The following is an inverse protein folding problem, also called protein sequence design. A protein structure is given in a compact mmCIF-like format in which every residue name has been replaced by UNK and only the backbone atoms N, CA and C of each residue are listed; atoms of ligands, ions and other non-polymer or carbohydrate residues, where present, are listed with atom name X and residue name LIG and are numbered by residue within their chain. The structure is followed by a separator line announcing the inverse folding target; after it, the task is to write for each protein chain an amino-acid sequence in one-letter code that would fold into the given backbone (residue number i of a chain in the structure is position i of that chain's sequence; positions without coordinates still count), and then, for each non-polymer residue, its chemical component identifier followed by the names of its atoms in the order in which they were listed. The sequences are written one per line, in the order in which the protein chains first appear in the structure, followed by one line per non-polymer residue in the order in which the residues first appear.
data_IF_773191524763
#
_entry.id   IF_773191524763
#
_cell.length_a   1.000
_cell.length_b   1.000
_cell.length_c   1.000
_cell.angle_alpha   90.00
_cell.angle_beta   90.00
_cell.angle_gamma   90.00
#
_symmetry.space_group_name_H-M   'P 1'
#
loop_
_entity.id
_entity.type
_entity.pdbx_description
1 polymer ?
#
# COMPACT_ATOMS: atom_id res chain seq x y z
N UNK A 1 36.35 -8.68 33.04
CA UNK A 1 35.95 -7.67 31.95
C UNK A 1 34.12 -6.84 31.95
N UNK A 2 33.73 -6.11 32.79
CA UNK A 2 32.50 -5.69 32.79
C UNK A 2 32.25 -4.30 31.60
N UNK A 3 31.04 -4.95 30.98
CA UNK A 3 30.33 -3.60 30.29
C UNK A 3 30.01 -2.61 31.11
N UNK A 4 30.75 -1.23 30.74
CA UNK A 4 30.54 -0.05 31.58
C UNK A 4 29.05 0.48 32.23
N UNK A 5 28.54 0.02 33.13
CA UNK A 5 27.12 0.32 33.44
C UNK A 5 26.88 2.02 32.75
N UNK A 6 27.20 2.72 32.35
CA UNK A 6 27.08 3.96 31.53
C UNK A 6 25.89 3.44 29.94
N UNK A 7 26.66 2.65 29.78
CA UNK A 7 25.86 1.77 28.36
C UNK A 7 24.80 0.99 28.51
N UNK A 8 24.24 0.19 29.68
CA UNK A 8 23.27 0.12 29.48
C UNK A 8 22.02 0.86 30.03
N UNK A 9 21.78 2.35 30.30
CA UNK A 9 20.82 3.32 30.40
C UNK A 9 21.06 4.34 28.70
N UNK A 10 21.77 3.62 27.99
CA UNK A 10 21.98 4.48 26.69
C UNK A 10 21.05 3.09 25.63
N UNK A 11 21.39 2.25 25.89
CA UNK A 11 21.07 0.73 25.40
C UNK A 11 19.42 0.99 25.49
N UNK A 12 19.31 0.84 26.76
CA UNK A 12 17.94 0.96 27.36
C UNK A 12 17.09 2.19 26.58
N UNK A 13 17.47 3.21 26.43
CA UNK A 13 17.13 4.48 25.78
C UNK A 13 16.44 4.34 24.50
N UNK A 14 17.88 3.61 24.05
CA UNK A 14 17.84 3.50 21.73
C UNK A 14 16.29 2.27 21.82
N UNK A 15 16.37 1.37 23.18
CA UNK A 15 15.66 0.46 22.36
C UNK A 15 13.96 0.76 22.80
N UNK A 16 14.26 1.44 23.71
CA UNK A 16 12.57 2.18 24.02
C UNK A 16 12.19 3.27 23.01
N UNK A 17 12.76 4.56 22.55
CA UNK A 17 12.81 5.15 21.41
C UNK A 17 12.32 4.67 19.96
N UNK A 18 13.00 3.44 19.86
CA UNK A 18 12.97 2.47 18.53
C UNK A 18 11.49 2.00 18.52
N UNK A 19 10.73 1.31 19.45
CA UNK A 19 9.90 0.83 19.72
C UNK A 19 8.57 1.83 19.69
N UNK A 20 8.82 3.07 20.12
CA UNK A 20 7.87 3.90 19.98
C UNK A 20 7.85 4.42 18.27
N UNK A 21 8.98 4.31 17.85
CA UNK A 21 9.03 5.11 16.87
C UNK A 21 8.49 4.02 15.67
N UNK A 22 8.76 2.92 15.80
CA UNK A 22 8.37 1.04 15.14
C UNK A 22 7.08 1.38 15.39
N UNK A 23 6.37 1.56 16.66
CA UNK A 23 4.86 1.23 16.91
C UNK A 23 4.19 2.30 16.26
N UNK A 24 4.68 3.99 15.88
CA UNK A 24 4.65 4.99 15.46
C UNK A 24 4.04 4.74 13.95
N UNK A 25 5.30 3.96 13.31
CA UNK A 25 5.15 3.98 11.99
C UNK A 25 4.27 2.79 11.53
N UNK A 26 4.03 1.60 12.29
CA UNK A 26 3.12 1.06 12.04
C UNK A 26 1.70 1.65 11.78
N UNK A 27 1.23 2.16 13.07
CA UNK A 27 0.18 3.09 13.15
C UNK A 27 -0.37 3.91 11.70
N UNK A 28 0.72 4.68 11.41
CA UNK A 28 0.44 5.31 10.23
C UNK A 28 0.18 4.83 9.18
N UNK A 29 0.62 3.44 8.72
CA UNK A 29 1.19 2.30 7.98
C UNK A 29 -1.09 1.89 7.90
N UNK A 30 -1.07 1.65 9.20
CA UNK A 30 -2.41 0.98 9.48
C UNK A 30 -3.77 2.01 8.88
N UNK A 31 -3.35 3.00 9.53
CA UNK A 31 -4.61 4.49 9.08
C UNK A 31 -4.61 4.72 7.36
N UNK A 32 -3.00 4.54 6.56
CA UNK A 32 -3.18 4.86 5.01
C UNK A 32 -3.74 3.39 4.47
N UNK A 33 -3.84 2.05 4.92
CA UNK A 33 -4.63 1.05 4.45
C UNK A 33 -6.17 1.39 5.03
N UNK A 34 -6.01 1.82 5.97
CA UNK A 34 -7.98 2.11 6.52
C UNK A 34 -8.39 3.02 5.53
N UNK A 35 -7.89 4.40 5.17
CA UNK A 35 -7.97 5.41 4.53
C UNK A 35 -8.29 5.04 3.01
N UNK A 36 -7.44 4.02 2.54
CA UNK A 36 -7.45 2.89 1.28
C UNK A 36 -8.79 2.77 1.19
N UNK A 37 -8.63 1.72 2.30
CA UNK A 37 -10.32 0.63 1.93
C UNK A 37 -11.54 1.76 2.04
N UNK A 38 -11.85 3.11 3.16
CA UNK A 38 -12.57 3.92 3.12
C UNK A 38 -13.19 4.49 1.95
N UNK A 39 -11.93 4.88 1.11
CA UNK A 39 -12.10 5.73 -0.02
C UNK A 39 -12.41 4.73 -1.29
N UNK A 40 -11.90 3.49 -1.20
CA UNK A 40 -12.62 2.92 -1.97
C UNK A 40 -14.04 2.27 -1.65
N UNK A 41 -14.39 2.20 -0.38
CA UNK A 41 -16.00 1.84 -0.21
C UNK A 41 -16.76 3.39 -0.77
N UNK A 42 -16.16 4.41 -0.70
CA UNK A 42 -17.18 5.32 -0.62
C UNK A 42 -17.34 5.82 -2.47
N UNK A 43 -16.35 5.19 -3.16
CA UNK A 43 -16.37 5.28 -5.04
C UNK A 43 -16.81 4.11 -5.41
N UNK A 44 -17.14 3.17 -4.58
CA UNK A 44 -17.70 2.24 -5.21
C UNK A 44 -19.27 2.36 -4.94
N UNK A 45 -19.44 2.54 -3.80
CA UNK A 45 -21.26 3.28 -3.52
C UNK A 45 -21.74 4.02 -4.14
N UNK A 46 -21.33 5.60 -4.74
CA UNK A 46 -21.49 6.91 -5.09
C UNK A 46 -21.04 6.50 -6.35
N UNK A 47 -21.49 6.36 -7.51
CA UNK A 47 -21.42 6.50 -9.24
C UNK A 47 -20.36 8.01 -9.13
N UNK A 48 -19.23 8.01 -9.31
CA UNK A 48 -18.34 9.59 -9.71
C UNK A 48 -18.02 9.82 -11.12
N UNK A 49 -17.65 10.74 -11.48
CA UNK A 49 -17.21 10.93 -12.81
C UNK A 49 -15.98 10.10 -13.57
N UNK A 50 -15.90 9.23 -14.28
CA UNK A 50 -14.84 7.92 -14.57
C UNK A 50 -15.05 6.71 -14.14
N UNK A 51 -16.22 6.11 -13.06
CA UNK A 51 -16.64 5.10 -12.71
C UNK A 51 -16.45 3.86 -13.76
N UNK A 52 -16.55 4.44 -15.65
CA UNK A 52 -16.48 3.20 -16.35
C UNK A 52 -15.61 3.24 -16.48
N UNK A 53 -14.28 4.71 -16.37
CA UNK A 53 -12.94 4.72 -17.51
C UNK A 53 -12.20 3.06 -17.85
N UNK A 54 -12.18 2.22 -18.59
CA UNK A 54 -11.27 1.17 -18.57
C UNK A 54 -9.83 1.65 -18.00
N UNK A 55 -9.43 0.95 -17.07
CA UNK A 55 -8.25 0.47 -16.82
C UNK A 55 -7.45 -0.67 -16.64
N UNK A 56 -6.02 -1.01 -16.95
CA UNK A 56 -5.66 -2.53 -16.85
C UNK A 56 -6.09 -3.37 -15.67
N UNK A 57 -6.42 -4.74 -15.93
CA UNK A 57 -6.67 -5.58 -14.52
C UNK A 57 -5.03 -6.37 -14.23
N UNK A 58 -4.73 -5.16 -13.21
CA UNK A 58 -3.55 -5.69 -12.45
C UNK A 58 -3.20 -7.08 -11.57
N UNK A 59 -4.74 -7.28 -11.16
CA UNK A 59 -5.16 -8.37 -10.23
C UNK A 59 -5.22 -10.02 -10.91
N UNK A 60 -4.62 -10.34 -12.01
CA UNK A 60 -4.72 -11.44 -12.29
C UNK A 60 -3.40 -12.12 -12.14
N UNK A 61 -3.15 -13.26 -12.38
CA UNK A 61 -2.38 -14.13 -11.77
C UNK A 61 -1.15 -14.58 -12.75
N UNK A 62 -0.62 -13.21 -12.80
CA UNK A 62 0.82 -12.75 -13.83
C UNK A 62 1.74 -13.77 -13.20
N UNK A 63 1.24 -15.21 -13.85
CA UNK A 63 2.60 -16.10 -13.75
C UNK A 63 3.54 -15.76 -15.07
N UNK A 64 3.81 -14.72 -15.34
CA UNK A 64 4.32 -14.84 -16.38
C UNK A 64 5.14 -13.26 -16.28
N UNK A 65 5.35 -12.36 -15.75
CA UNK A 65 5.55 -11.05 -15.93
C UNK A 65 7.24 -11.34 -15.24
N UNK A 66 8.47 -11.30 -16.04
CA UNK A 66 9.18 -11.03 -15.65
C UNK A 66 10.03 -9.68 -14.84
N UNK A 67 9.08 -9.13 -14.59
CA UNK A 67 8.84 -8.15 -13.13
C UNK A 67 10.11 -8.28 -12.29
N UNK A 68 10.88 -7.32 -12.06
CA UNK A 68 11.69 -7.93 -10.84
C UNK A 68 11.27 -7.91 -9.66
N UNK A 69 11.31 -8.69 -9.05
CA UNK A 69 10.82 -8.85 -7.85
C UNK A 69 10.96 -8.11 -6.64
N UNK A 70 9.64 -6.89 -6.67
CA UNK A 70 9.90 -5.77 -5.48
C UNK A 70 10.15 -6.62 -3.95
N UNK A 71 11.11 -6.11 -3.62
CA UNK A 71 11.24 -6.55 -1.73
C UNK A 71 10.02 -5.97 -1.30
N UNK A 72 9.37 -5.96 -0.10
CA UNK A 72 8.72 -5.24 0.91
C UNK A 72 9.61 -4.59 1.51
N UNK A 73 11.02 -4.85 2.16
CA UNK A 73 11.92 -4.30 2.64
C UNK A 73 12.14 -2.87 2.28
N UNK A 74 11.86 -2.30 1.18
CA UNK A 74 12.64 -1.06 0.68
C UNK A 74 10.93 0.00 0.64
N UNK A 75 9.95 -0.70 1.55
CA UNK A 75 8.52 0.26 2.20
C UNK A 75 8.85 0.80 3.28
N UNK A 76 8.20 2.08 2.75
CA UNK A 76 8.23 2.92 4.02
C UNK A 76 6.94 1.53 5.43
N UNK A 77 6.37 1.18 5.40
CA UNK A 77 5.57 0.11 5.86
C UNK A 77 5.91 -0.97 6.06
N UNK A 78 7.06 -1.31 5.83
CA UNK A 78 7.65 -2.85 6.81
C UNK A 78 7.24 -3.48 8.01
N UNK A 79 6.68 -2.92 8.53
CA UNK A 79 5.75 -3.76 10.14
C UNK A 79 4.34 -4.48 9.46
N UNK A 80 4.01 -4.31 8.13
CA UNK A 80 2.81 -4.36 7.89
C UNK A 80 2.86 -6.22 7.23
N UNK A 81 2.02 -6.86 6.93
CA UNK A 81 2.19 -8.07 6.85
C UNK A 81 2.10 -7.89 5.40
N UNK A 82 2.58 -7.77 4.38
CA UNK A 82 2.43 -7.92 2.95
C UNK A 82 3.03 -8.96 2.12
N UNK A 83 2.82 -9.73 1.39
CA UNK A 83 3.45 -10.81 0.36
C UNK A 83 4.16 -10.23 -0.62
N UNK A 84 5.07 -10.70 -1.64
CA UNK A 84 5.47 -10.19 -2.35
C UNK A 84 4.63 -9.50 -3.08
N UNK A 85 3.84 -10.71 -3.65
CA UNK A 85 2.81 -10.03 -4.74
C UNK A 85 1.87 -8.98 -4.51
N UNK A 86 0.87 -8.77 -2.96
CA UNK A 86 0.73 -7.60 -2.31
C UNK A 86 0.96 -6.18 -2.69
N UNK A 87 2.83 -6.73 -1.93
CA UNK A 87 3.83 -4.93 -2.53
C UNK A 87 3.75 -4.99 -3.75
N UNK A 88 3.74 -5.63 -5.09
CA UNK A 88 3.71 -5.69 -6.23
C UNK A 88 2.19 -5.13 -6.88
N UNK A 89 1.33 -5.69 -6.38
CA UNK A 89 0.11 -5.45 -6.77
C UNK A 89 -0.26 -3.47 -6.34
N UNK A 90 0.41 -3.39 -4.87
CA UNK A 90 0.13 -1.66 -4.65
C UNK A 90 1.18 -1.17 -5.42
N UNK A 91 2.27 -1.46 -5.68
CA UNK A 91 2.99 -0.19 -6.80
C UNK A 91 2.35 -0.35 -8.11
N UNK A 92 1.90 -1.79 -8.32
CA UNK A 92 1.26 -1.35 -10.08
C UNK A 92 -0.14 -0.60 -9.46
N UNK A 93 -0.86 -0.53 -8.45
CA UNK A 93 -1.79 0.30 -8.97
C UNK A 93 -1.72 1.78 -8.39
N UNK A 94 -0.41 2.27 -7.79
CA UNK A 94 0.37 3.51 -7.82
C UNK A 94 0.37 4.41 -9.54
N UNK A 95 0.99 2.91 -10.14
CA UNK A 95 0.83 3.71 -11.63
C UNK A 95 -0.38 3.59 -12.35
N UNK A 96 -1.27 2.76 -12.32
CA UNK A 96 -2.71 2.97 -12.66
C UNK A 96 -3.44 4.49 -12.17
N UNK A 97 -3.32 4.18 -10.65
CA UNK A 97 -4.02 5.11 -10.34
C UNK A 97 -3.33 7.01 -10.98
N UNK A 98 -2.32 7.31 -11.33
CA UNK A 98 -1.69 7.77 -11.78
C UNK A 98 -2.33 8.55 -13.09
N UNK A 99 -2.11 7.49 -13.71
CA UNK A 99 -2.85 7.39 -14.84
C UNK A 99 -4.49 8.32 -15.01
N UNK A 100 -4.97 7.44 -14.47
CA UNK A 100 -6.54 7.50 -14.09
C UNK A 100 -6.60 9.25 -13.55
N UNK A 101 -5.65 9.52 -12.34
CA UNK A 101 -5.88 11.29 -11.84
C UNK A 101 -5.48 12.26 -12.77
N UNK A 102 -4.37 11.74 -13.97
CA UNK A 102 -4.52 12.70 -14.87
C UNK A 102 -5.22 13.00 -16.16
N UNK A 103 -5.94 11.80 -16.09
CA UNK A 103 -6.89 12.03 -17.45
C UNK A 103 -8.39 12.26 -16.13
N UNK A 104 -8.68 11.92 -14.98
CA UNK A 104 -10.12 12.27 -14.64
C UNK A 104 -9.39 12.95 -12.97
N UNK A 105 -9.68 13.88 -12.52
CA UNK A 105 -9.67 14.35 -11.49
C UNK A 105 -10.31 14.40 -10.32
N UNK A 106 -10.19 13.01 -9.93
CA UNK A 106 -10.87 13.21 -8.47
C UNK A 106 -10.44 13.52 -7.01
N UNK A 107 -10.54 13.97 -6.39
CA UNK A 107 -10.08 14.58 -5.11
C UNK A 107 -9.83 13.14 -4.32
N UNK A 108 -10.59 12.26 -4.64
CA UNK A 108 -10.81 11.04 -3.58
C UNK A 108 -9.76 10.53 -3.95
N UNK A 109 -9.30 10.05 -5.05
CA UNK A 109 -8.33 9.64 -6.61
C UNK A 109 -7.24 9.90 -5.89
N UNK A 110 -7.26 10.98 -5.53
CA UNK A 110 -5.54 11.54 -5.50
C UNK A 110 -5.24 11.48 -3.74
N UNK A 111 -5.85 11.26 -3.39
CA UNK A 111 -6.13 10.90 -1.07
C UNK A 111 -5.37 9.20 -1.49
N UNK A 112 -6.30 8.53 -2.38
CA UNK A 112 -5.98 7.09 -2.22
C UNK A 112 -4.21 6.57 -2.45
N UNK A 113 -4.13 7.26 -4.02
CA UNK A 113 -2.72 7.54 -4.43
C UNK A 113 -1.87 7.96 -3.49
N UNK A 114 -1.80 9.00 -2.39
CA UNK A 114 -0.96 9.31 -1.70
C UNK A 114 -0.69 8.37 -0.89
N UNK A 115 -1.22 7.97 -0.09
CA UNK A 115 -1.92 6.65 0.91
C UNK A 115 -0.71 5.43 0.12
N UNK A 116 -1.17 5.24 -0.87
CA UNK A 116 -0.69 4.01 -1.65
C UNK A 116 1.07 4.33 -1.84
N UNK A 117 1.71 5.61 -2.63
CA UNK A 117 3.17 5.81 -2.48
C UNK A 117 3.89 5.83 -1.16
N UNK A 118 2.57 6.56 -0.11
CA UNK A 118 3.73 6.09 1.34
C UNK A 118 3.73 4.67 1.41
N UNK A 119 2.60 3.93 1.46
CA UNK A 119 2.65 2.72 1.81
C UNK A 119 3.80 2.06 1.02
N UNK A 120 4.10 2.37 -0.55
CA UNK A 120 4.97 1.35 -1.31
C UNK A 120 6.34 2.00 -1.61
N UNK A 121 6.36 3.21 -1.28
CA UNK A 121 7.56 4.56 -1.42
C UNK A 121 8.45 3.66 -2.99
N UNK A 122 7.79 3.49 -3.70
CA UNK A 122 7.52 3.54 -4.90
C UNK A 122 6.65 3.94 -5.97
N UNK A 123 7.26 4.52 -6.85
CA UNK A 123 6.28 5.07 -8.16
C UNK A 123 6.46 4.33 -9.38
N UNK A 124 7.42 3.81 -9.89
CA UNK A 124 7.73 2.65 -10.87
C UNK A 124 7.54 1.64 -11.10
N UNK A 125 6.49 1.08 -10.83
CA UNK A 125 5.87 -0.16 -11.01
C UNK A 125 5.25 -0.18 -12.96
N UNK A 126 5.60 -1.17 -13.66
CA UNK A 126 5.58 -1.60 -14.60
C UNK A 126 3.64 -2.08 -14.86
N UNK A 127 3.32 -1.87 -15.30
CA UNK A 127 1.83 -2.26 -16.24
C UNK A 127 1.89 -2.97 -17.13
N UNK A 128 1.56 -4.07 -17.84
CA UNK A 128 1.62 -4.58 -19.33
C UNK A 128 0.63 -5.44 -19.65
N UNK A 129 -0.56 -5.52 -18.63
CA UNK A 129 -1.41 -6.21 -18.54
C UNK A 129 -1.98 -5.90 -19.64
N UNK A 130 -2.27 -6.48 -20.76
CA UNK A 130 -3.63 -6.16 -21.80
C UNK A 130 -4.99 -6.34 -21.19
N UNK A 131 -5.11 -7.07 -20.59
CA UNK A 131 -6.95 -6.87 -19.97
C UNK A 131 -6.99 -5.77 -19.13
N UNK A 132 -8.54 -5.45 -19.76
CA UNK A 132 -9.03 -4.02 -19.44
C UNK A 132 -9.98 -3.85 -18.23
N UNK A 133 -10.06 -3.60 -17.41
CA UNK A 133 -11.79 -3.84 -16.59
C UNK A 133 -11.97 -2.32 -15.98
N UNK A 134 -13.28 -2.43 -15.55
CA UNK A 134 -13.63 -1.05 -15.23
C UNK A 134 -12.98 -0.46 -14.02
N UNK A 135 -12.58 1.14 -13.84
CA UNK A 135 -12.19 1.56 -12.57
C UNK A 135 -12.88 1.17 -11.49
N UNK A 136 -14.28 1.03 -11.68
CA UNK A 136 -15.38 0.71 -10.49
C UNK A 136 -14.95 -0.85 -9.69
N UNK A 137 -14.30 -1.74 -10.41
CA UNK A 137 -13.90 -3.31 -10.69
C UNK A 137 -12.84 -3.02 -9.89
N UNK A 138 -11.55 -2.34 -10.70
CA UNK A 138 -10.43 -2.20 -10.21
C UNK A 138 -10.35 -1.71 -8.28
N UNK A 139 -11.15 -0.75 -7.98
CA UNK A 139 -11.17 -0.24 -7.04
C UNK A 139 -12.15 -0.84 -6.10
N UNK A 140 -12.76 -1.98 -6.54
CA UNK A 140 -13.24 -3.02 -5.48
C UNK A 140 -12.36 -4.46 -5.51
N UNK A 141 -11.71 -4.43 -6.41
CA UNK A 141 -10.60 -5.39 -6.26
C UNK A 141 -9.12 -5.34 -5.03
N UNK A 142 -9.15 -4.03 -5.39
CA UNK A 142 -8.17 -3.00 -4.49
C UNK A 142 -8.38 -2.64 -3.04
N UNK A 143 -9.62 -2.44 -2.77
CA UNK A 143 -10.04 -3.11 -1.56
C UNK A 143 -10.01 -4.31 -1.02
N UNK A 144 -10.27 -5.08 -1.46
CA UNK A 144 -9.89 -6.60 -0.59
C UNK A 144 -8.72 -6.69 -0.84
N UNK A 145 -7.46 -6.32 -1.50
CA UNK A 145 -6.26 -6.57 -1.31
C UNK A 145 -5.90 -5.37 -0.19
N UNK A 146 -6.41 -4.70 0.03
CA UNK A 146 -5.99 -4.01 1.33
C UNK A 146 -6.66 -4.14 2.84
N UNK A 147 -7.84 -5.32 2.38
CA UNK A 147 -8.54 -5.82 3.73
C UNK A 147 -7.72 -6.74 4.37
N UNK A 148 -7.23 -7.69 3.18
CA UNK A 148 -6.25 -8.75 3.87
C UNK A 148 -5.22 -8.66 4.67
N UNK A 149 -4.34 -7.58 3.81
CA UNK A 149 -3.05 -6.55 4.64
C UNK A 149 -3.60 -6.41 5.62
N UNK A 150 -5.06 -5.46 5.83
CA UNK A 150 -5.26 -4.88 7.48
C UNK A 150 -5.47 -5.89 8.40
N UNK A 151 -6.21 -6.93 7.73
CA UNK A 151 -6.26 -8.03 8.78
C UNK A 151 -5.32 -8.59 9.22
N UNK A 152 -4.53 -9.23 8.47
CA UNK A 152 -3.29 -9.83 8.86
C UNK A 152 -2.27 -8.94 9.29
N UNK A 153 -2.39 -7.34 9.31
CA UNK A 153 -1.28 -6.51 10.38
C UNK A 153 -1.73 -6.10 11.54
N UNK A 154 -3.30 -6.89 11.83
CA UNK A 154 -3.70 -6.21 13.25
C UNK A 154 -3.98 -6.83 14.13
N UNK A 155 -3.65 -8.42 13.56
CA UNK A 155 -3.37 -9.70 14.99
C UNK A 155 -2.01 -9.93 15.79
N UNK A 156 -1.14 -9.04 15.44
CA UNK A 156 0.61 -8.77 15.99
C UNK A 156 0.39 -7.71 17.14
N UNK A 157 -0.52 -8.30 18.63
CA UNK A 157 0.03 -7.58 19.42
C UNK A 157 0.33 -8.49 20.44
#
# INVERSE_FOLDING_TARGET
MGLTFQLIPTLFCLLTCTSDVVQGQRRICQTSVKEIIHTANSLIVKKFPCFEMEVPDIFEDTKNSSTPKLSPVESSCSQLVMTMNDFETLCRAVTVLQQVSSSCTLPKINNMLRNLMYLVNQTKCPVNETKIIKLQDFLSKLKTVNQKIFSKSSFRE
#
